data_IF_636474332437
#
_entry.id   IF_636474332437
#
_cell.length_a   1.000
_cell.length_b   1.000
_cell.length_c   1.000
_cell.angle_alpha   90.00
_cell.angle_beta   90.00
_cell.angle_gamma   90.00
#
_symmetry.space_group_name_H-M   'P 1'
#
loop_
_entity.id
_entity.type
_entity.pdbx_description
1 polymer ?
#
# COMPACT_ATOMS: atom_id res chain seq x y z
N UNK A 1 -42.73 23.36 6.88
CA UNK A 1 -41.94 22.66 7.86
C UNK A 1 -41.44 21.66 6.42
N UNK A 2 -39.68 22.16 6.34
CA UNK A 2 -39.10 21.67 5.55
C UNK A 2 -38.76 19.90 6.38
N UNK A 3 -39.32 18.90 5.91
CA UNK A 3 -38.93 17.45 6.89
C UNK A 3 -37.64 16.90 6.36
N UNK A 4 -36.41 17.36 6.85
CA UNK A 4 -35.42 16.68 7.38
C UNK A 4 -35.24 15.25 6.88
N UNK A 5 -35.09 14.82 5.33
CA UNK A 5 -34.60 13.27 5.65
C UNK A 5 -34.00 12.95 6.20
N UNK A 6 -33.94 11.61 7.06
CA UNK A 6 -33.10 10.97 7.84
C UNK A 6 -32.17 10.65 7.36
N UNK A 7 -30.56 10.95 8.28
CA UNK A 7 -29.62 10.33 7.48
C UNK A 7 -29.79 8.80 7.03
N UNK A 8 -28.78 8.74 6.06
CA UNK A 8 -28.57 7.36 5.54
C UNK A 8 -28.12 6.55 6.93
N UNK A 9 -28.10 5.25 6.66
CA UNK A 9 -27.58 4.19 7.78
C UNK A 9 -26.49 3.68 6.92
N UNK A 10 -25.71 4.09 7.45
CA UNK A 10 -24.39 3.62 7.88
C UNK A 10 -24.23 1.94 7.72
N UNK A 11 -23.89 1.00 6.29
CA UNK A 11 -23.58 -0.18 6.97
C UNK A 11 -22.94 -0.81 8.08
N UNK A 12 -23.16 -1.76 8.56
CA UNK A 12 -22.54 -2.30 9.12
C UNK A 12 -21.36 -3.46 8.27
N UNK A 13 -19.97 -3.50 9.11
CA UNK A 13 -19.30 -4.35 8.80
C UNK A 13 -20.05 -5.76 8.14
N UNK A 14 -20.61 -6.55 8.65
CA UNK A 14 -20.92 -8.20 8.25
C UNK A 14 -22.16 -7.39 6.73
N UNK A 15 -22.65 -6.68 6.55
CA UNK A 15 -23.93 -5.49 5.84
C UNK A 15 -22.44 -5.81 4.38
N UNK A 16 -21.57 -5.04 4.42
CA UNK A 16 -20.66 -4.33 4.04
C UNK A 16 -20.42 -5.91 2.85
N UNK A 17 -19.47 -6.76 3.93
CA UNK A 17 -19.25 -8.37 3.49
C UNK A 17 -20.18 -9.06 2.57
N UNK A 18 -21.54 -8.94 3.00
CA UNK A 18 -21.94 -9.34 2.27
C UNK A 18 -22.45 -8.78 0.44
N UNK A 19 -22.36 -7.27 1.04
CA UNK A 19 -22.73 -6.46 -0.56
C UNK A 19 -21.45 -6.96 -1.25
N UNK A 20 -20.32 -7.63 -1.02
CA UNK A 20 -19.24 -7.76 -1.61
C UNK A 20 -18.78 -9.27 -2.16
N UNK A 21 -19.98 -9.68 -1.30
CA UNK A 21 -19.53 -11.68 -1.67
C UNK A 21 -19.90 -11.90 -3.06
N UNK A 22 -19.18 -12.49 -3.82
CA UNK A 22 -19.17 -12.78 -5.25
C UNK A 22 -20.44 -13.68 -5.34
N UNK A 23 -21.58 -13.82 -6.22
CA UNK A 23 -22.66 -14.89 -6.38
C UNK A 23 -21.74 -16.44 -6.61
N UNK A 24 -21.78 -17.25 -6.08
CA UNK A 24 -21.52 -18.63 -6.87
C UNK A 24 -22.29 -18.89 -8.09
N UNK A 25 -21.13 -19.77 -9.05
CA UNK A 25 -21.71 -20.18 -10.23
C UNK A 25 -22.80 -21.08 -9.79
N UNK A 26 -24.26 -21.65 -10.50
CA UNK A 26 -25.15 -22.54 -10.39
C UNK A 26 -24.47 -23.70 -10.52
N UNK A 27 -23.50 -23.93 -10.81
CA UNK A 27 -22.54 -25.34 -10.87
C UNK A 27 -21.13 -25.25 -10.84
N UNK A 28 -20.93 -25.30 -9.68
CA UNK A 28 -18.84 -25.49 -9.93
C UNK A 28 -18.59 -26.19 -9.98
N UNK A 29 -19.12 -27.44 -10.33
CA UNK A 29 -19.09 -28.85 -10.55
C UNK A 29 -18.45 -28.55 -12.18
N UNK A 30 -19.21 -28.18 -13.14
CA UNK A 30 -19.15 -28.07 -14.14
C UNK A 30 -18.18 -26.94 -14.70
N UNK A 31 -18.10 -25.54 -13.79
CA UNK A 31 -17.32 -24.57 -13.52
C UNK A 31 -15.66 -25.22 -13.56
N UNK A 32 -15.48 -26.26 -12.76
CA UNK A 32 -14.22 -26.89 -12.60
C UNK A 32 -13.93 -27.33 -13.86
N UNK A 33 -14.77 -28.59 -14.34
CA UNK A 33 -14.67 -29.09 -15.56
C UNK A 33 -14.17 -28.68 -16.78
N UNK A 34 -14.77 -27.49 -16.97
CA UNK A 34 -14.90 -26.50 -18.11
C UNK A 34 -13.37 -26.17 -18.26
N UNK A 35 -12.72 -25.69 -16.79
CA UNK A 35 -11.54 -24.98 -16.77
C UNK A 35 -10.66 -26.77 -16.99
N UNK A 36 -10.61 -27.96 -16.26
CA UNK A 36 -10.17 -28.76 -16.47
C UNK A 36 -9.80 -29.30 -17.89
N UNK A 37 -10.88 -28.69 -18.69
CA UNK A 37 -10.90 -29.02 -20.35
C UNK A 37 -9.92 -27.85 -21.21
N UNK A 38 -10.22 -27.05 -20.91
CA UNK A 38 -9.21 -25.83 -21.22
C UNK A 38 -7.62 -25.87 -20.97
N UNK A 39 -7.72 -26.64 -19.77
CA UNK A 39 -6.21 -26.52 -19.06
C UNK A 39 -5.69 -28.09 -20.24
N UNK A 40 -6.51 -28.94 -20.55
CA UNK A 40 -5.76 -29.81 -21.41
C UNK A 40 -5.85 -29.45 -22.70
N UNK A 41 -6.41 -28.85 -23.54
CA UNK A 41 -6.89 -28.43 -24.61
C UNK A 41 -5.35 -27.21 -25.18
N UNK A 42 -4.86 -26.72 -23.91
CA UNK A 42 -4.26 -25.34 -23.79
C UNK A 42 -2.38 -26.14 -23.80
N UNK A 43 -2.83 -27.43 -22.93
CA UNK A 43 -1.51 -28.48 -22.64
C UNK A 43 -1.13 -29.55 -23.83
N UNK A 44 -2.01 -29.64 -24.93
CA UNK A 44 -2.41 -30.64 -26.01
C UNK A 44 -1.11 -30.11 -26.94
N UNK A 45 -1.54 -28.54 -26.48
CA UNK A 45 -0.75 -27.66 -27.95
C UNK A 45 0.58 -27.50 -27.60
N UNK A 46 1.05 -27.44 -26.51
CA UNK A 46 2.51 -26.86 -25.93
C UNK A 46 3.46 -27.31 -26.76
N UNK A 47 4.09 -28.34 -27.71
CA UNK A 47 5.20 -27.99 -28.04
C UNK A 47 5.84 -27.02 -28.89
N UNK A 48 5.40 -25.65 -28.98
CA UNK A 48 5.41 -25.01 -30.38
C UNK A 48 5.16 -23.17 -29.84
N UNK A 49 5.10 -23.14 -27.90
CA UNK A 49 4.49 -22.09 -27.77
C UNK A 49 5.60 -21.61 -26.58
N UNK A 50 6.62 -22.16 -25.82
CA UNK A 50 7.12 -21.94 -24.43
C UNK A 50 7.71 -20.59 -24.16
N UNK A 51 8.04 -19.77 -25.22
CA UNK A 51 8.22 -18.03 -25.20
C UNK A 51 7.05 -17.03 -25.54
N UNK A 52 5.83 -17.80 -25.41
CA UNK A 52 4.67 -17.03 -25.60
C UNK A 52 4.05 -16.34 -24.70
N UNK A 53 4.43 -15.04 -24.24
CA UNK A 53 3.58 -14.37 -22.74
C UNK A 53 2.40 -14.84 -22.69
N UNK A 54 1.54 -14.54 -23.95
CA UNK A 54 0.26 -14.34 -23.71
C UNK A 54 -0.74 -16.12 -23.89
N UNK A 55 0.23 -16.88 -24.06
CA UNK A 55 -0.29 -18.17 -24.03
C UNK A 55 0.20 -18.75 -22.45
N UNK A 56 1.56 -18.43 -21.75
CA UNK A 56 2.00 -18.26 -20.14
C UNK A 56 0.52 -17.62 -19.48
N UNK A 57 0.22 -16.29 -19.59
CA UNK A 57 -0.88 -15.87 -19.06
C UNK A 57 -2.50 -16.64 -19.36
N UNK A 58 -2.70 -17.34 -20.49
CA UNK A 58 -3.99 -17.92 -20.43
C UNK A 58 -3.78 -18.95 -19.69
N UNK A 59 -2.90 -19.80 -19.37
CA UNK A 59 -2.89 -20.61 -18.82
C UNK A 59 -2.87 -20.72 -16.92
N UNK A 60 -2.44 -19.76 -16.95
CA UNK A 60 -1.87 -19.23 -15.34
C UNK A 60 -3.44 -18.71 -15.12
N UNK A 61 -4.46 -18.17 -16.15
CA UNK A 61 -5.84 -18.03 -15.62
C UNK A 61 -6.74 -18.91 -15.50
N UNK A 62 -6.43 -20.32 -15.73
CA UNK A 62 -6.98 -20.78 -16.16
C UNK A 62 -7.03 -21.99 -14.62
N UNK A 63 -5.65 -21.75 -14.57
CA UNK A 63 -4.90 -22.84 -13.61
C UNK A 63 -5.59 -21.86 -12.05
N UNK A 64 -5.36 -20.84 -11.61
CA UNK A 64 -6.12 -19.81 -10.61
C UNK A 64 -7.53 -19.84 -10.80
N UNK A 65 -8.47 -19.64 -11.92
CA UNK A 65 -9.72 -20.51 -11.49
C UNK A 65 -9.98 -21.47 -11.15
N UNK A 66 -9.16 -22.68 -11.70
CA UNK A 66 -9.36 -24.16 -11.10
C UNK A 66 -9.10 -23.51 -9.52
N UNK A 67 -8.30 -23.36 -8.89
CA UNK A 67 -8.33 -23.20 -7.65
C UNK A 67 -9.13 -22.18 -6.85
N UNK A 68 -9.45 -20.99 -7.59
CA UNK A 68 -10.60 -20.20 -6.94
C UNK A 68 -11.76 -21.03 -6.76
N UNK A 69 -12.74 -21.64 -7.91
CA UNK A 69 -13.53 -22.75 -8.02
C UNK A 69 -13.72 -23.89 -6.96
N UNK A 70 -12.55 -24.69 -7.02
CA UNK A 70 -12.29 -25.43 -6.05
C UNK A 70 -12.17 -25.01 -4.43
N UNK A 71 -11.66 -23.92 -4.27
CA UNK A 71 -11.79 -22.96 -2.51
C UNK A 71 -13.94 -22.65 -2.79
N UNK A 72 -13.86 -21.99 -3.59
CA UNK A 72 -15.85 -21.42 -3.29
C UNK A 72 -16.70 -22.70 -3.24
N UNK A 73 -16.30 -24.07 -3.47
CA UNK A 73 -16.92 -25.16 -2.71
C UNK A 73 -17.27 -25.19 -1.06
N UNK A 74 -16.21 -24.57 -0.29
CA UNK A 74 -16.25 -24.30 1.37
C UNK A 74 -16.58 -23.14 1.56
N UNK A 75 -15.30 -21.90 0.81
CA UNK A 75 -15.94 -20.52 1.19
C UNK A 75 -16.67 -19.63 0.59
N UNK A 76 -16.73 -18.59 0.64
CA UNK A 76 -17.58 -17.38 -0.06
C UNK A 76 -16.57 -16.66 -0.57
N UNK A 77 -16.39 -16.50 -2.04
CA UNK A 77 -15.34 -15.78 -2.89
C UNK A 77 -15.64 -14.25 -2.26
N UNK A 78 -15.17 -13.48 -1.98
CA UNK A 78 -15.01 -12.07 -1.64
C UNK A 78 -14.23 -11.18 -2.65
N UNK A 79 -15.50 -9.78 -3.17
CA UNK A 79 -14.70 -8.97 -4.34
C UNK A 79 -13.40 -8.11 -4.39
N UNK A 80 -12.42 -7.85 -4.61
CA UNK A 80 -11.65 -6.96 -4.29
C UNK A 80 -11.66 -5.72 -4.01
N UNK A 81 -12.57 -5.30 -4.44
CA UNK A 81 -13.53 -3.58 -4.57
C UNK A 81 -13.24 -3.48 -2.91
N UNK A 82 -13.77 -4.43 -2.40
CA UNK A 82 -13.83 -4.08 -0.69
C UNK A 82 -12.69 -3.53 -0.58
N UNK A 83 -11.92 -3.58 -0.64
CA UNK A 83 -10.22 -3.20 -0.32
C UNK A 83 -10.10 -1.93 -0.47
N UNK A 84 -10.82 -1.47 -1.64
CA UNK A 84 -10.22 -0.19 -1.98
C UNK A 84 -11.23 0.84 -1.37
N UNK A 85 -12.29 0.72 -0.29
CA UNK A 85 -12.97 1.39 0.35
C UNK A 85 -11.66 2.28 1.18
N UNK A 86 -12.05 3.35 1.62
CA UNK A 86 -11.28 4.48 2.55
C UNK A 86 -12.16 4.99 3.25
N UNK A 87 -11.50 5.77 4.61
CA UNK A 87 -12.06 6.10 5.19
C UNK A 87 -11.53 7.90 5.67
N UNK A 88 -11.99 8.90 6.21
CA UNK A 88 -11.19 10.01 6.48
C UNK A 88 -10.88 10.03 7.87
N UNK A 89 -9.57 10.66 8.00
CA UNK A 89 -8.75 10.94 9.10
C UNK A 89 -7.97 12.01 9.60
N UNK A 90 -8.50 13.10 10.63
CA UNK A 90 -8.29 14.04 10.72
C UNK A 90 -6.89 14.53 11.35
N UNK A 91 -6.12 14.46 10.75
CA UNK A 91 -4.92 14.93 11.78
C UNK A 91 -4.06 16.74 11.88
N UNK A 92 -3.34 16.89 12.87
CA UNK A 92 -2.77 17.99 12.77
C UNK A 92 -1.33 17.76 12.16
N UNK A 93 -1.66 19.16 11.16
CA UNK A 93 -0.21 19.17 10.32
C UNK A 93 0.39 20.45 11.11
N UNK A 94 1.79 20.93 11.04
CA UNK A 94 2.72 21.99 11.55
C UNK A 94 2.45 22.97 10.58
N UNK A 95 1.98 24.33 10.59
CA UNK A 95 1.96 25.29 10.05
C UNK A 95 2.85 26.54 10.49
N UNK A 96 3.31 27.71 9.63
CA UNK A 96 4.13 28.60 9.59
C UNK A 96 3.34 29.57 10.48
N UNK A 97 2.18 29.97 10.12
CA UNK A 97 1.95 31.75 10.71
C UNK A 97 0.91 31.30 11.85
N UNK A 98 -0.23 29.92 12.16
CA UNK A 98 -0.95 29.91 13.07
C UNK A 98 -1.46 28.94 13.72
N UNK A 99 -0.12 28.13 14.09
CA UNK A 99 -0.15 26.96 15.20
C UNK A 99 -0.70 25.72 14.14
N UNK A 100 -1.34 24.38 14.92
CA UNK A 100 -1.20 23.20 14.21
C UNK A 100 -2.66 23.41 13.30
N UNK A 101 -2.75 23.02 12.15
CA UNK A 101 -3.76 23.23 11.26
C UNK A 101 -3.86 21.71 11.52
N UNK A 102 -5.70 21.35 11.45
CA UNK A 102 -5.99 19.94 11.02
C UNK A 102 -6.53 20.00 9.55
N UNK A 103 -5.89 18.55 8.82
CA UNK A 103 -5.70 18.26 7.59
C UNK A 103 -7.22 16.85 7.77
N UNK A 104 -7.45 16.41 6.27
CA UNK A 104 -7.98 15.32 6.46
C UNK A 104 -7.72 14.34 5.10
N UNK A 105 -7.27 13.25 5.33
CA UNK A 105 -6.16 12.19 4.84
C UNK A 105 -7.18 10.83 4.93
N UNK A 106 -7.70 10.48 3.45
CA UNK A 106 -7.97 9.29 2.66
C UNK A 106 -7.20 8.16 3.13
N UNK A 107 -7.59 7.10 4.06
CA UNK A 107 -7.04 6.28 4.37
C UNK A 107 -7.57 4.68 4.41
N UNK A 108 -7.24 3.44 3.84
CA UNK A 108 -7.39 2.31 3.80
C UNK A 108 -9.14 2.65 5.22
N UNK A 109 -10.02 1.77 4.65
CA UNK A 109 -11.31 1.89 5.69
C UNK A 109 -11.01 0.32 6.30
N UNK A 110 -10.29 -1.09 6.01
CA UNK A 110 -9.88 -1.85 6.39
C UNK A 110 -8.42 -2.00 6.54
N UNK A 111 -8.14 -2.75 7.89
CA UNK A 111 -7.13 -2.97 8.24
C UNK A 111 -6.49 -4.61 7.71
N UNK A 112 -5.51 -4.66 7.24
CA UNK A 112 -5.50 -5.95 6.78
C UNK A 112 -3.58 -6.40 6.52
N UNK A 113 -3.48 -7.40 7.28
CA UNK A 113 -2.11 -7.81 8.25
C UNK A 113 -2.28 -9.55 7.75
N UNK A 114 -1.34 -9.76 8.08
CA UNK A 114 -0.70 -11.09 8.24
C UNK A 114 -1.59 -11.68 10.05
N UNK A 115 -2.09 -12.71 10.45
CA UNK A 115 -2.37 -13.36 11.27
C UNK A 115 -1.53 -13.46 12.48
N UNK A 116 -0.39 -13.34 12.03
CA UNK A 116 1.18 -13.20 13.39
C UNK A 116 1.70 -11.19 13.77
N UNK A 117 0.62 -10.95 12.69
CA UNK A 117 1.13 -9.34 13.17
C UNK A 117 0.44 -8.73 14.01
N UNK A 118 0.96 -7.76 14.59
CA UNK A 118 0.47 -7.33 15.94
C UNK A 118 -0.16 -5.80 15.88
N UNK A 119 0.52 -5.20 14.90
CA UNK A 119 0.15 -3.87 14.54
C UNK A 119 -0.13 -3.64 13.05
N UNK A 120 -1.47 -3.15 12.73
CA UNK A 120 -1.59 -2.48 10.99
C UNK A 120 -0.79 -0.85 10.96
N UNK A 121 -0.58 -0.46 10.13
CA UNK A 121 0.32 0.73 9.72
C UNK A 121 -0.07 0.97 8.40
N UNK A 122 -0.11 2.34 8.31
CA UNK A 122 -0.21 2.86 6.60
C UNK A 122 0.43 3.91 6.91
N UNK A 123 1.21 4.67 5.82
CA UNK A 123 1.83 5.83 5.36
C UNK A 123 1.30 6.89 4.41
N UNK A 124 0.98 7.66 4.43
CA UNK A 124 0.56 8.76 3.55
C UNK A 124 1.89 10.35 3.08
N UNK A 125 2.28 10.09 2.28
CA UNK A 125 3.43 11.15 1.65
C UNK A 125 2.81 12.30 1.03
N UNK A 126 3.35 13.27 1.24
CA UNK A 126 2.92 14.63 0.30
C UNK A 126 3.92 15.54 0.38
N UNK A 127 3.93 16.28 -0.90
CA UNK A 127 4.68 17.61 -0.11
C UNK A 127 4.16 19.11 0.22
N UNK A 128 4.80 19.27 1.08
CA UNK A 128 4.04 20.57 1.92
C UNK A 128 4.99 21.48 2.70
N UNK A 129 4.74 22.05 3.15
CA UNK A 129 5.62 23.19 3.68
C UNK A 129 6.27 22.96 5.71
N UNK A 130 6.97 23.19 5.94
CA UNK A 130 7.39 22.93 7.53
C UNK A 130 7.11 24.08 7.74
N UNK A 131 6.97 24.62 9.53
CA UNK A 131 6.45 25.63 10.29
C UNK A 131 7.50 26.84 9.66
N UNK A 132 8.55 26.76 8.98
CA UNK A 132 9.37 27.61 8.13
C UNK A 132 8.74 27.52 6.66
N UNK A 133 7.62 27.76 6.63
CA UNK A 133 7.43 28.02 5.01
C UNK A 133 8.08 27.26 3.96
N UNK A 134 8.95 26.34 4.52
CA UNK A 134 10.47 25.81 3.50
C UNK A 134 9.77 24.39 3.00
N UNK A 135 9.88 23.60 1.44
CA UNK A 135 9.64 22.77 1.34
C UNK A 135 9.45 21.43 2.16
N UNK A 136 8.75 20.64 2.38
CA UNK A 136 9.01 19.54 2.85
C UNK A 136 8.04 18.02 3.03
N UNK A 137 8.99 17.25 3.20
CA UNK A 137 8.04 15.78 2.43
C UNK A 137 7.65 15.82 3.66
N UNK A 138 6.19 15.80 3.76
CA UNK A 138 5.14 15.14 5.43
C UNK A 138 4.90 13.46 4.87
N UNK A 139 4.97 13.17 5.88
CA UNK A 139 4.71 11.44 6.02
C UNK A 139 3.38 11.44 7.50
N UNK A 140 2.32 11.12 6.62
CA UNK A 140 1.51 10.81 7.43
C UNK A 140 1.22 9.23 8.33
N UNK A 141 1.50 8.84 9.21
CA UNK A 141 1.40 7.92 9.53
C UNK A 141 0.24 7.45 10.79
N UNK A 142 -0.21 6.06 10.30
CA UNK A 142 -1.66 5.64 10.75
C UNK A 142 -1.42 4.24 10.88
N UNK A 143 -1.79 4.19 12.74
CA UNK A 143 -1.40 2.87 13.40
C UNK A 143 -2.49 2.34 14.16
N UNK A 144 -3.02 1.26 14.09
CA UNK A 144 -3.80 0.57 14.92
C UNK A 144 -3.61 -0.64 15.84
N UNK A 145 -3.84 -1.51 16.67
CA UNK A 145 -2.92 -2.53 17.31
C UNK A 145 -4.56 -3.69 17.03
N UNK A 146 -3.74 -4.81 16.18
CA UNK A 146 -4.66 -5.72 15.55
C UNK A 146 -5.54 -6.41 17.15
N UNK A 147 -6.93 -6.94 16.86
CA UNK A 147 -7.70 -7.38 17.47
C UNK A 147 -7.31 -8.61 17.62
N UNK A 148 -7.18 -9.41 19.04
CA UNK A 148 -6.79 -10.67 19.73
C UNK A 148 -7.59 -11.82 19.22
N UNK A 149 -6.94 -12.66 18.11
CA UNK A 149 -7.96 -13.68 17.30
C UNK A 149 -7.97 -14.58 18.32
N UNK A 150 -9.60 -14.98 18.33
CA UNK A 150 -10.45 -16.32 19.21
C UNK A 150 -9.33 -17.55 19.04
N UNK A 151 -9.25 -18.60 19.77
CA UNK A 151 -8.80 -19.96 19.48
C UNK A 151 -9.94 -20.10 18.68
N UNK A 152 -10.80 -20.24 18.77
CA UNK A 152 -11.95 -20.39 17.50
C UNK A 152 -11.85 -20.19 16.07
N UNK A 153 -11.39 -19.20 15.69
CA UNK A 153 -11.10 -18.40 14.70
C UNK A 153 -9.46 -19.13 14.21
N UNK A 154 -8.75 -19.50 15.35
CA UNK A 154 -7.15 -19.97 14.66
C UNK A 154 -7.52 -21.39 14.02
N UNK A 155 -8.21 -22.21 15.21
CA UNK A 155 -8.85 -23.32 14.45
C UNK A 155 -8.87 -23.63 12.99
N UNK A 156 -10.83 -22.58 12.67
CA UNK A 156 -10.36 -22.72 11.22
C UNK A 156 -9.74 -21.93 10.28
N UNK A 157 -9.02 -21.41 10.43
CA UNK A 157 -7.62 -20.94 9.86
C UNK A 157 -6.62 -21.91 9.67
N UNK A 158 -6.50 -22.63 10.23
CA UNK A 158 -5.70 -23.75 10.66
C UNK A 158 -6.53 -25.07 9.71
N UNK A 159 -7.56 -25.07 9.34
CA UNK A 159 -8.55 -26.21 9.10
C UNK A 159 -8.68 -25.39 7.31
N UNK A 160 -8.60 -24.51 7.21
CA UNK A 160 -8.91 -23.64 5.75
C UNK A 160 -7.11 -23.66 5.17
N UNK A 161 -6.27 -23.96 5.60
CA UNK A 161 -4.80 -23.89 5.20
C UNK A 161 -4.76 -25.91 4.79
N UNK A 162 -5.43 -26.27 5.67
CA UNK A 162 -5.18 -27.99 5.97
C UNK A 162 -6.24 -28.30 4.39
N UNK A 163 -7.14 -27.59 3.84
CA UNK A 163 -7.67 -27.85 2.98
C UNK A 163 -7.05 -27.00 1.73
N UNK A 164 -6.74 -25.74 1.86
CA UNK A 164 -5.37 -25.51 0.53
C UNK A 164 -4.73 -26.42 0.21
N UNK A 165 -3.86 -27.14 1.00
CA UNK A 165 -3.61 -27.98 0.94
C UNK A 165 -3.85 -29.25 0.10
N UNK A 166 -5.06 -29.66 0.45
CA UNK A 166 -6.14 -30.82 -0.21
C UNK A 166 -6.35 -30.65 -1.72
N UNK A 167 -6.72 -29.18 -1.54
CA UNK A 167 -6.80 -28.49 -3.29
C UNK A 167 -5.69 -29.00 -3.83
N UNK A 168 -4.35 -28.45 -3.58
CA UNK A 168 -3.13 -28.48 -4.15
C UNK A 168 -2.78 -30.03 -4.59
N UNK A 169 -2.79 -31.16 -3.59
CA UNK A 169 -2.44 -32.39 -3.53
C UNK A 169 -3.88 -32.77 -4.92
N UNK A 170 -4.99 -32.68 -5.02
CA UNK A 170 -5.80 -33.27 -5.59
C UNK A 170 -5.08 -32.48 -7.27
N UNK A 171 -4.80 -31.45 -7.17
CA UNK A 171 -4.99 -30.83 -8.58
C UNK A 171 -3.32 -31.67 -8.90
N UNK A 172 -2.47 -31.97 -8.23
CA UNK A 172 -1.44 -32.72 -8.81
C UNK A 172 -1.50 -34.01 -9.04
N UNK A 173 -2.97 -34.67 -8.90
CA UNK A 173 -3.31 -35.57 -9.52
C UNK A 173 -4.23 -35.68 -10.86
N UNK A 174 -4.51 -34.51 -11.20
CA UNK A 174 -5.26 -34.50 -12.31
C UNK A 174 -4.20 -34.52 -13.12
N UNK A 175 -4.33 -35.53 -14.37
CA UNK A 175 -3.07 -35.44 -15.28
C UNK A 175 -2.71 -34.35 -16.04
N UNK A 176 -3.72 -33.61 -16.39
CA UNK A 176 -3.26 -32.18 -17.47
C UNK A 176 -2.96 -30.93 -16.51
N UNK A 177 -3.52 -31.09 -15.46
CA UNK A 177 -2.82 -30.09 -14.34
C UNK A 177 -1.45 -30.89 -13.63
N UNK A 178 -1.36 -31.38 -13.47
CA UNK A 178 -0.27 -32.02 -12.65
C UNK A 178 0.58 -32.13 -13.72
N UNK A 179 0.58 -32.91 -14.62
CA UNK A 179 1.80 -32.63 -15.46
C UNK A 179 2.39 -31.22 -15.69
N UNK A 180 1.45 -30.43 -15.58
CA UNK A 180 1.69 -28.71 -16.18
C UNK A 180 1.95 -28.33 -14.68
N UNK A 181 1.75 -28.72 -13.38
CA UNK A 181 2.90 -28.20 -12.52
C UNK A 181 3.57 -28.97 -11.58
N UNK A 182 4.19 -30.04 -12.44
CA UNK A 182 5.33 -30.66 -11.91
C UNK A 182 6.19 -30.38 -13.31
N UNK A 183 5.92 -30.06 -14.68
CA UNK A 183 7.14 -30.25 -15.33
C UNK A 183 7.12 -28.90 -16.18
N UNK A 184 6.54 -27.79 -15.84
CA UNK A 184 6.31 -26.23 -15.85
C UNK A 184 7.96 -25.55 -15.14
N UNK A 185 8.06 -26.08 -14.07
CA UNK A 185 9.51 -25.23 -13.74
C UNK A 185 9.59 -24.31 -13.24
N UNK A 186 10.10 -23.39 -12.91
CA UNK A 186 9.75 -21.73 -12.76
C UNK A 186 9.02 -20.86 -13.14
N UNK A 187 8.61 -21.31 -14.46
CA UNK A 187 7.88 -20.85 -15.21
C UNK A 187 6.64 -20.36 -15.31
N UNK A 188 6.11 -21.42 -14.34
CA UNK A 188 4.53 -21.27 -13.64
C UNK A 188 4.75 -21.19 -12.64
N UNK A 189 4.13 -19.87 -11.48
CA UNK A 189 4.08 -19.49 -10.11
C UNK A 189 3.21 -20.15 -9.55
N UNK A 190 3.52 -20.94 -8.75
CA UNK A 190 2.40 -21.66 -8.09
C UNK A 190 1.64 -20.94 -7.35
N UNK A 191 0.24 -21.18 -7.24
CA UNK A 191 -0.99 -20.51 -6.43
C UNK A 191 -0.86 -20.29 -4.51
N UNK A 192 -0.03 -18.75 -4.49
CA UNK A 192 0.30 -18.29 -3.56
C UNK A 192 -0.75 -18.57 -2.11
N UNK A 193 -0.58 -18.81 -1.12
CA UNK A 193 -1.25 -19.00 -0.08
C UNK A 193 -0.99 -17.84 0.73
N UNK A 194 -2.26 -16.55 1.37
CA UNK A 194 -1.89 -15.70 1.89
C UNK A 194 -3.05 -15.45 2.93
N UNK A 195 -2.69 -16.21 4.22
CA UNK A 195 -3.89 -16.05 5.25
C UNK A 195 -3.88 -14.62 5.72
N UNK A 196 -5.09 -13.88 5.73
CA UNK A 196 -5.16 -12.32 6.00
C UNK A 196 -6.16 -12.13 7.32
N UNK A 197 -5.72 -11.44 8.38
CA UNK A 197 -6.75 -11.00 9.15
C UNK A 197 -7.34 -9.13 8.45
N UNK A 198 -8.77 -9.39 8.48
CA UNK A 198 -9.05 -8.20 8.27
C UNK A 198 -10.00 -7.78 9.49
N UNK A 199 -10.34 -6.14 9.66
CA UNK A 199 -10.93 -6.06 10.06
C UNK A 199 -11.13 -3.47 10.44
N UNK A 200 -12.04 -2.96 10.66
CA UNK A 200 -12.40 -2.19 10.78
C UNK A 200 -11.63 -1.02 11.70
N UNK A 201 -10.59 -0.87 12.46
CA UNK A 201 -10.47 -0.33 13.38
C UNK A 201 -11.14 1.48 14.14
N UNK A 202 -11.74 1.39 15.20
CA UNK A 202 -12.63 2.13 15.52
C UNK A 202 -11.40 3.29 16.13
N UNK A 203 -12.42 4.01 15.60
CA UNK A 203 -11.32 5.40 15.39
C UNK A 203 -10.71 5.87 17.03
N UNK A 204 -11.02 5.60 18.16
CA UNK A 204 -10.17 5.54 19.61
C UNK A 204 -8.99 4.94 19.40
N UNK A 205 -9.13 3.98 18.44
CA UNK A 205 -7.70 2.96 18.50
C UNK A 205 -6.72 3.25 17.75
N UNK A 206 -7.36 4.48 16.28
CA UNK A 206 -6.17 5.05 15.95
C UNK A 206 -4.81 5.69 16.70
N UNK A 207 -3.95 5.34 16.63
CA UNK A 207 -2.87 6.50 16.35
C UNK A 207 -2.53 7.02 15.02
N UNK A 208 -2.23 8.30 15.27
CA UNK A 208 -2.41 9.31 14.06
C UNK A 208 -1.53 10.21 14.42
N UNK A 209 -0.52 10.35 13.48
CA UNK A 209 0.86 11.02 13.40
C UNK A 209 1.48 12.10 12.40
N UNK A 210 2.04 12.90 12.27
CA UNK A 210 2.51 13.53 11.04
C UNK A 210 3.92 13.50 11.06
N UNK A 211 4.85 13.07 10.67
CA UNK A 211 6.11 13.27 10.36
C UNK A 211 7.05 14.42 9.33
N UNK A 212 7.23 15.42 9.88
CA UNK A 212 7.67 16.34 8.72
C UNK A 212 9.41 15.59 8.57
N UNK A 213 9.92 15.48 7.46
CA UNK A 213 10.80 15.25 6.93
C UNK A 213 11.24 16.45 6.06
N UNK A 214 12.25 17.67 6.66
CA UNK A 214 12.64 18.92 6.18
C UNK A 214 13.45 18.20 4.41
N UNK A 215 13.42 18.46 3.79
CA UNK A 215 13.97 18.35 2.57
C UNK A 215 15.78 19.12 3.08
N UNK A 216 16.66 18.19 3.33
CA UNK A 216 17.97 18.79 3.09
C UNK A 216 18.41 20.10 2.71
N UNK A 217 18.73 21.22 3.15
CA UNK A 217 18.90 22.31 2.21
C UNK A 217 19.99 21.72 1.30
N UNK A 218 20.23 22.12 0.40
CA UNK A 218 21.19 22.49 -0.48
C UNK A 218 22.57 23.12 0.10
N UNK A 219 23.63 22.25 0.70
CA UNK A 219 24.63 22.76 1.42
C UNK A 219 26.05 22.33 1.10
N UNK A 220 26.26 21.74 -0.09
CA UNK A 220 27.77 23.05 -0.73
C UNK A 220 27.32 24.15 -1.55
N UNK A 221 28.48 24.97 -1.71
CA UNK A 221 28.21 25.56 -3.39
C UNK A 221 29.88 25.84 -3.80
N UNK A 222 29.82 25.43 -5.15
CA UNK A 222 30.67 25.97 -5.92
C UNK A 222 30.95 27.47 -6.45
N UNK A 223 32.29 27.89 -5.92
CA UNK A 223 32.50 29.48 -5.98
C UNK A 223 33.85 29.33 -7.01
N UNK A 224 33.62 30.61 -8.24
CA UNK A 224 34.23 31.34 -8.79
C UNK A 224 34.85 31.98 -8.35
N UNK A 225 35.95 31.92 -7.87
CA UNK A 225 37.16 33.31 -7.56
C UNK A 225 37.38 34.15 -9.03
N UNK A 226 36.98 35.36 -8.92
CA UNK A 226 38.08 36.43 -9.92
C UNK A 226 38.27 37.28 -9.58
N UNK A 227 39.62 37.29 -9.19
CA UNK A 227 39.87 39.10 -8.28
C UNK A 227 39.70 38.74 -7.44
N UNK A 228 38.96 40.26 -6.24
CA UNK A 228 38.93 40.08 -5.01
C UNK A 228 37.81 39.65 -4.88
N UNK A 229 36.81 38.96 -6.06
CA UNK A 229 35.04 39.07 -5.81
C UNK A 229 35.02 37.47 -6.11
N UNK A 230 33.77 36.78 -5.53
CA UNK A 230 33.27 35.21 -5.41
C UNK A 230 31.82 35.98 -6.03
N UNK A 231 31.48 34.20 -6.83
CA UNK A 231 30.93 34.22 -7.89
C UNK A 231 29.87 33.13 -7.82
N UNK A 232 29.17 32.69 -7.46
CA UNK A 232 28.55 31.33 -7.05
C UNK A 232 28.14 30.30 -8.59
N UNK A 233 28.95 29.16 -8.39
CA UNK A 233 28.31 28.61 -10.13
C UNK A 233 27.53 27.85 -9.73
N UNK A 234 27.29 26.87 -8.71
CA UNK A 234 26.15 26.09 -8.42
C UNK A 234 26.13 25.59 -6.82
N UNK A 235 25.10 24.59 -7.06
CA UNK A 235 24.91 24.29 -5.19
C UNK A 235 24.69 22.56 -5.55
N UNK A 236 25.11 21.67 -4.38
CA UNK A 236 24.35 20.49 -4.35
C UNK A 236 23.80 19.61 -3.07
N UNK A 237 23.30 18.87 -2.64
CA UNK A 237 23.41 18.28 -1.35
C UNK A 237 24.50 17.20 -1.18
N UNK A 238 24.78 17.22 0.45
CA UNK A 238 25.43 16.16 0.81
C UNK A 238 24.73 15.65 2.18
N UNK A 239 24.41 14.56 2.01
CA UNK A 239 23.52 13.35 2.48
C UNK A 239 24.09 13.48 4.13
N UNK A 240 25.27 13.65 4.55
CA UNK A 240 25.79 13.01 5.21
C UNK A 240 26.19 14.32 6.81
N UNK A 241 25.91 15.94 6.08
CA UNK A 241 26.59 16.67 6.65
C UNK A 241 25.45 17.63 7.13
N UNK A 242 25.95 18.51 8.40
CA UNK A 242 24.80 19.62 8.97
C UNK A 242 24.53 20.48 8.35
N UNK A 243 23.91 21.41 7.83
CA UNK A 243 23.26 22.55 7.25
C UNK A 243 24.19 23.48 7.72
N UNK A 244 24.63 24.50 6.77
CA UNK A 244 25.89 25.50 6.79
C UNK A 244 25.23 26.67 8.06
N UNK A 245 23.62 27.03 8.31
CA UNK A 245 23.13 27.80 9.08
C UNK A 245 23.43 27.32 10.39
N UNK A 246 23.77 26.16 10.58
CA UNK A 246 24.32 25.58 11.72
C UNK A 246 25.45 26.13 12.58
N UNK A 247 26.52 26.06 11.41
CA UNK A 247 27.66 26.49 11.53
C UNK A 247 27.45 28.03 11.55
N UNK A 248 26.62 28.79 10.75
CA UNK A 248 26.94 30.34 11.02
C UNK A 248 25.95 30.66 12.21
N UNK A 249 25.15 30.06 12.74
CA UNK A 249 24.75 30.54 14.04
C UNK A 249 25.67 30.43 15.13
N UNK A 250 26.84 29.11 15.24
CA UNK A 250 27.58 28.48 16.04
C UNK A 250 28.66 29.31 16.04
N UNK A 251 29.20 29.60 14.77
CA UNK A 251 30.39 30.57 14.94
C UNK A 251 30.84 31.72 14.39
N UNK A 252 29.13 31.89 14.27
CA UNK A 252 29.32 33.53 13.16
C UNK A 252 28.72 35.13 14.50
N UNK A 253 28.13 34.66 15.58
CA UNK A 253 27.45 35.27 16.12
C UNK A 253 27.14 36.39 16.27
N UNK A 254 26.47 36.95 14.60
CA UNK A 254 25.52 37.62 13.90
C UNK A 254 24.83 37.49 13.84
N UNK A 255 23.72 37.08 13.80
CA UNK A 255 22.50 37.23 13.15
C UNK A 255 20.75 37.76 13.72
N UNK A 256 21.32 38.61 15.01
CA UNK A 256 20.95 39.30 15.27
C UNK A 256 20.88 40.88 15.56
N UNK A 257 21.53 41.17 14.21
CA UNK A 257 21.50 42.52 14.46
C UNK A 257 21.31 43.17 12.81
N UNK A 258 20.14 43.22 12.51
CA UNK A 258 19.30 44.39 11.75
C UNK A 258 19.61 43.24 9.91
N UNK A 259 18.43 44.22 9.09
CA UNK A 259 18.01 43.21 7.98
C UNK A 259 19.07 44.32 7.09
N UNK A 260 20.08 43.41 5.85
CA UNK A 260 20.71 43.58 5.33
C UNK A 260 20.65 44.71 4.45
N UNK A 261 20.33 46.08 4.46
CA UNK A 261 19.80 47.16 3.46
C UNK A 261 20.54 46.61 2.36
N UNK A 262 19.89 46.54 0.96
CA UNK A 262 20.52 46.26 -0.20
C UNK A 262 20.92 47.69 -0.44
N UNK A 263 22.31 48.66 -0.77
CA UNK A 263 23.05 49.74 -1.01
C UNK A 263 23.37 49.18 -2.72
N UNK A 264 22.85 48.43 -3.60
CA UNK A 264 23.89 48.23 -4.68
C UNK A 264 23.55 49.38 -5.74
N UNK A 265 24.13 50.81 -5.29
CA UNK A 265 24.46 51.35 -6.58
C UNK A 265 25.25 51.09 -7.51
N UNK A 266 24.56 51.02 -9.16
CA UNK A 266 25.47 50.68 -9.72
C UNK A 266 25.59 51.76 -10.67
N UNK A 267 27.02 52.22 -10.91
CA UNK A 267 27.72 53.61 -11.63
C UNK A 267 27.55 53.15 -12.85
N UNK A 268 27.55 53.44 -13.78
CA UNK A 268 27.45 53.39 -15.15
C UNK A 268 29.01 52.92 -15.06
#
# INVERSE_FOLDING_TARGET
>A
MARTQPAPKVPTFTELLEFHTLERPASLDDEIKGTLDGIAHVTSRSALHVNDENYWSAVSSLVQRYFCFQLAKRYKPLSSDIFQLKRNVIAEVPRHADGRHQETFAIPLFAVVHPMTKTWSHEHAWEGADTYGRKANNTLHVEATVPRMPQAIVDKALEALAYVSEVKAGARREKALGELLTFSGKAFPQPTEDLRTIWIPRDEDLKVWVEVKRQPERDPALLLKYEDNHFIVGTWNIESERAMEHYLREYAGVLDSKPFKRNLKLTP
#
